data_IF_342144199703
#
_entry.id   IF_342144199703
#
_cell.length_a   1.000
_cell.length_b   1.000
_cell.length_c   1.000
_cell.angle_alpha   90.00
_cell.angle_beta   90.00
_cell.angle_gamma   90.00
#
_symmetry.space_group_name_H-M   'P 1'
#
loop_
_entity.id
_entity.type
_entity.pdbx_description
1 polymer ?
#
# COMPACT_ATOMS: atom_id res chain seq x y z
N UNK A 1 -17.93 -16.71 -25.21
CA UNK A 1 -18.73 -17.48 -24.49
C UNK A 1 -18.24 -18.39 -23.51
N UNK A 2 -16.91 -18.79 -23.32
CA UNK A 2 -15.82 -19.15 -23.00
C UNK A 2 -15.27 -17.75 -21.69
N UNK A 3 -14.44 -17.10 -22.26
CA UNK A 3 -14.18 -16.30 -21.73
C UNK A 3 -15.34 -14.91 -20.89
N UNK A 4 -16.22 -14.91 -21.36
CA UNK A 4 -17.55 -14.55 -20.89
C UNK A 4 -18.03 -14.68 -19.21
N UNK A 5 -18.95 -15.97 -19.31
CA UNK A 5 -19.04 -16.86 -18.40
C UNK A 5 -17.75 -16.86 -17.32
N UNK A 6 -16.15 -16.89 -17.81
CA UNK A 6 -15.11 -17.15 -16.56
C UNK A 6 -15.07 -15.89 -16.09
N UNK A 7 -15.25 -14.43 -16.84
CA UNK A 7 -15.28 -13.11 -16.17
C UNK A 7 -16.42 -12.79 -15.34
N UNK A 8 -17.48 -13.33 -15.53
CA UNK A 8 -19.01 -13.28 -14.91
C UNK A 8 -18.39 -14.18 -12.94
N UNK A 9 -17.61 -15.35 -13.68
CA UNK A 9 -17.58 -16.55 -12.57
C UNK A 9 -16.66 -15.44 -11.39
N UNK A 10 -15.38 -14.79 -11.97
CA UNK A 10 -14.75 -14.20 -10.55
C UNK A 10 -15.40 -12.74 -10.57
N UNK A 11 -16.23 -12.00 -10.96
CA UNK A 11 -16.88 -10.54 -10.75
C UNK A 11 -17.54 -11.64 -8.88
N UNK A 12 -18.40 -12.44 -8.89
CA UNK A 12 -19.22 -13.15 -8.41
C UNK A 12 -18.20 -13.29 -7.23
N UNK A 13 -17.39 -14.35 -7.41
CA UNK A 13 -16.00 -14.14 -6.50
C UNK A 13 -15.70 -12.95 -5.85
N UNK A 14 -15.10 -12.28 -6.57
CA UNK A 14 -14.68 -11.22 -6.20
C UNK A 14 -16.06 -9.80 -5.08
N UNK A 15 -17.35 -10.63 -5.68
CA UNK A 15 -18.44 -9.31 -4.90
C UNK A 15 -18.52 -10.46 -3.68
N UNK A 16 -18.78 -11.85 -3.83
CA UNK A 16 -18.93 -12.46 -2.29
C UNK A 16 -17.61 -12.51 -1.49
N UNK A 17 -16.70 -12.17 -1.99
CA UNK A 17 -15.39 -11.94 -1.23
C UNK A 17 -14.95 -10.48 -0.71
N UNK A 18 -15.72 -9.65 -1.02
CA UNK A 18 -16.17 -8.01 -0.36
C UNK A 18 -16.76 -8.14 0.87
N UNK A 19 -18.39 -8.85 0.46
CA UNK A 19 -19.03 -8.63 1.27
C UNK A 19 -18.91 -9.52 2.95
N UNK A 20 -18.18 -10.65 2.33
CA UNK A 20 -17.49 -11.30 3.39
C UNK A 20 -16.61 -10.67 4.38
N UNK A 21 -15.73 -9.88 3.66
CA UNK A 21 -14.79 -8.99 4.63
C UNK A 21 -15.52 -7.79 5.05
N UNK A 22 -16.74 -7.05 4.47
CA UNK A 22 -17.22 -5.89 5.40
C UNK A 22 -17.98 -7.16 6.84
N UNK A 23 -18.46 -7.91 6.99
CA UNK A 23 -19.24 -8.63 7.70
C UNK A 23 -18.56 -8.99 8.38
N UNK A 24 -17.67 -9.09 8.69
CA UNK A 24 -15.96 -9.58 9.19
C UNK A 24 -15.45 -8.94 10.18
N UNK A 25 -15.94 -7.24 9.36
CA UNK A 25 -15.10 -6.42 9.79
C UNK A 25 -15.25 -5.70 11.37
N UNK A 26 -13.90 -6.18 11.86
CA UNK A 26 -14.43 -5.39 13.54
C UNK A 26 -14.80 -4.61 14.01
N UNK A 27 -15.10 -4.35 15.35
CA UNK A 27 -15.26 -3.18 15.89
C UNK A 27 -14.05 -2.62 16.46
N UNK A 28 -13.42 -1.08 15.65
CA UNK A 28 -12.68 -1.05 16.37
C UNK A 28 -12.05 0.61 17.20
N UNK A 29 -13.32 0.38 17.46
CA UNK A 29 -13.51 1.98 18.52
C UNK A 29 -13.25 3.22 17.78
N UNK A 30 -13.13 4.24 18.37
CA UNK A 30 -13.11 5.77 17.95
C UNK A 30 -11.64 6.25 18.37
N UNK A 31 -10.80 5.46 19.46
CA UNK A 31 -9.32 5.87 19.26
C UNK A 31 -8.47 5.20 19.69
N UNK A 32 -8.64 4.13 19.72
CA UNK A 32 -7.98 2.94 19.98
C UNK A 32 -6.55 2.51 18.86
N UNK A 33 -5.28 3.32 19.05
CA UNK A 33 -4.36 2.38 17.62
C UNK A 33 -4.72 1.12 18.06
N UNK A 34 -4.76 0.08 19.10
CA UNK A 34 -4.27 -1.21 19.18
C UNK A 34 -5.60 -1.63 18.67
N UNK A 35 -6.54 -1.57 18.98
CA UNK A 35 -7.71 -2.17 18.08
C UNK A 35 -8.24 -1.89 16.72
N UNK A 36 -7.42 -0.88 15.77
CA UNK A 36 -7.33 -0.60 14.77
C UNK A 36 -6.08 -1.21 13.72
N UNK A 37 -5.23 -1.20 14.47
CA UNK A 37 -4.39 -2.27 13.79
C UNK A 37 -4.36 -3.81 13.87
N UNK A 38 -4.99 -4.18 15.47
CA UNK A 38 -5.25 -5.43 15.37
C UNK A 38 -6.74 -5.72 14.06
N UNK A 39 -7.60 -5.15 14.28
CA UNK A 39 -8.86 -4.68 13.02
C UNK A 39 -8.45 -5.18 11.52
N UNK A 40 -7.01 -4.41 11.47
CA UNK A 40 -6.31 -4.64 9.81
C UNK A 40 -5.91 -5.93 9.83
N UNK A 41 -5.15 -6.34 10.58
CA UNK A 41 -4.41 -7.94 10.89
C UNK A 41 -5.23 -8.82 10.80
N UNK A 42 -6.55 -8.60 11.66
CA UNK A 42 -7.80 -9.52 11.25
C UNK A 42 -8.26 -9.77 10.08
N UNK A 43 -8.62 -8.60 9.57
CA UNK A 43 -9.10 -8.67 8.03
C UNK A 43 -8.12 -8.98 6.75
N UNK A 44 -6.90 -8.82 6.72
CA UNK A 44 -5.73 -9.31 6.00
C UNK A 44 -5.40 -10.90 6.23
N UNK A 45 -5.79 -11.26 7.69
CA UNK A 45 -5.98 -12.33 7.82
C UNK A 45 -7.07 -13.53 7.40
N UNK A 46 -8.24 -13.18 6.87
CA UNK A 46 -9.13 -13.71 6.52
C UNK A 46 -9.00 -13.53 5.02
N UNK A 47 -8.69 -11.99 3.99
CA UNK A 47 -8.18 -12.26 3.06
C UNK A 47 -7.34 -13.19 2.39
N UNK A 48 -6.18 -13.37 3.00
CA UNK A 48 -5.40 -14.10 3.08
C UNK A 48 -5.22 -15.76 3.17
N UNK A 49 -6.17 -16.22 4.06
CA UNK A 49 -7.20 -17.67 3.74
C UNK A 49 -7.67 -17.71 2.79
N UNK A 50 -8.40 -16.99 2.22
CA UNK A 50 -9.58 -16.84 0.78
C UNK A 50 -8.48 -16.86 0.01
N UNK A 51 -7.12 -16.47 -0.67
CA UNK A 51 -6.12 -16.52 -1.10
C UNK A 51 -5.54 -18.22 -1.40
N UNK A 52 -5.07 -18.28 -0.34
CA UNK A 52 -5.21 -19.78 0.36
C UNK A 52 -6.16 -20.76 -0.53
N UNK A 53 -7.55 -20.63 0.01
CA UNK A 53 -8.39 -21.44 -0.62
C UNK A 53 -8.88 -21.73 -1.98
N UNK A 54 -8.22 -20.85 -2.47
CA UNK A 54 -8.44 -20.49 -3.81
C UNK A 54 -9.84 -19.55 -4.31
N UNK A 55 -10.50 -19.10 -3.56
CA UNK A 55 -11.54 -18.86 -3.12
C UNK A 55 -11.52 -17.10 -3.94
N UNK A 56 -10.24 -16.39 -4.06
CA UNK A 56 -9.57 -15.46 -4.52
C UNK A 56 -8.28 -15.25 -5.09
N UNK A 57 -7.78 -14.31 -6.26
CA UNK A 57 -6.34 -14.02 -6.14
C UNK A 57 -5.70 -12.98 -5.21
N UNK A 58 -4.78 -12.56 -5.17
CA UNK A 58 -3.77 -11.62 -4.69
C UNK A 58 -4.40 -10.36 -5.07
N UNK A 59 -4.77 -10.09 -6.53
CA UNK A 59 -4.74 -8.98 -7.10
C UNK A 59 -6.35 -8.37 -6.92
N UNK A 60 -7.35 -9.59 -6.76
CA UNK A 60 -9.19 -9.52 -5.61
C UNK A 60 -8.35 -9.21 -5.02
N UNK A 61 -7.87 -9.96 -4.21
CA UNK A 61 -8.00 -8.65 -2.91
C UNK A 61 -7.19 -7.22 -2.26
N UNK A 62 -6.25 -7.03 -3.49
CA UNK A 62 -5.90 -5.96 -3.80
C UNK A 62 -7.27 -4.57 -3.87
N UNK A 63 -7.99 -5.41 -5.73
CA UNK A 63 -8.79 -4.51 -5.26
C UNK A 63 -9.87 -4.69 -4.31
N UNK A 64 -10.03 -4.93 -3.48
CA UNK A 64 -11.23 -5.37 -3.20
C UNK A 64 -10.57 -4.46 -1.83
N UNK A 65 -9.42 -4.64 -0.91
CA UNK A 65 -8.97 -3.65 -0.52
C UNK A 65 -8.99 -2.38 -0.59
N UNK A 66 -8.93 -2.03 -1.62
CA UNK A 66 -8.96 -0.63 -2.75
C UNK A 66 -10.37 -0.21 -2.19
N UNK A 67 -11.58 -0.76 -2.65
CA UNK A 67 -12.86 0.08 -2.11
C UNK A 67 -13.12 -0.13 -0.71
N UNK A 68 -12.64 -1.57 -0.16
CA UNK A 68 -13.03 -1.10 1.66
C UNK A 68 -12.04 0.05 1.91
N UNK A 69 -11.38 0.35 1.40
CA UNK A 69 -10.67 1.82 1.85
C UNK A 69 -11.11 3.02 1.48
N UNK A 70 -11.94 3.04 0.40
CA UNK A 70 -12.73 4.07 0.81
C UNK A 70 -14.38 4.04 0.83
N UNK A 71 -15.03 3.18 0.89
CA UNK A 71 -16.24 2.65 1.51
C UNK A 71 -16.15 2.22 2.68
N UNK A 72 -15.39 1.53 3.48
CA UNK A 72 -15.68 1.34 4.90
C UNK A 72 -14.84 2.48 5.59
N UNK A 73 -15.13 3.04 6.19
CA UNK A 73 -14.65 3.98 6.91
C UNK A 73 -14.47 3.00 8.43
N UNK A 74 -14.16 2.12 8.82
CA UNK A 74 -13.59 1.46 10.30
C UNK A 74 -12.25 0.75 9.66
N UNK A 75 -12.15 -0.23 8.09
CA UNK A 75 -11.02 -0.23 7.57
C UNK A 75 -10.07 1.11 6.94
N UNK A 76 -10.91 1.93 6.45
CA UNK A 76 -9.89 2.89 6.25
C UNK A 76 -9.00 3.71 7.37
N UNK A 77 -10.12 3.43 8.22
CA UNK A 77 -8.87 4.12 9.76
C UNK A 77 -8.14 2.93 10.28
N UNK A 78 -8.22 1.94 10.28
CA UNK A 78 -7.74 0.69 10.82
C UNK A 78 -6.23 0.53 9.50
N UNK A 79 -6.16 0.76 8.05
CA UNK A 79 -5.25 0.81 7.63
C UNK A 79 -4.38 1.66 7.68
N UNK A 80 -5.15 3.18 7.82
CA UNK A 80 -4.19 4.14 7.92
C UNK A 80 -3.72 4.23 9.19
N UNK A 81 -4.38 4.12 10.55
CA UNK A 81 -3.19 3.64 11.55
C UNK A 81 -2.15 2.88 11.47
N UNK A 82 -2.46 1.96 11.11
CA UNK A 82 -1.26 0.74 10.50
C UNK A 82 -0.17 1.14 9.94
N UNK A 83 -0.55 1.68 8.83
CA UNK A 83 0.37 2.04 7.69
C UNK A 83 1.13 3.16 8.28
N UNK A 84 0.60 4.09 9.87
CA UNK A 84 1.68 5.17 10.57
C UNK A 84 2.27 4.47 11.51
N UNK A 85 1.88 3.11 12.15
CA UNK A 85 2.12 2.61 12.94
C UNK A 85 3.79 1.48 12.73
N UNK A 86 3.56 1.28 11.41
CA UNK A 86 4.11 -0.07 10.70
C UNK A 86 5.87 -0.48 11.11
N UNK A 87 6.49 0.87 11.09
CA UNK A 87 8.09 1.30 12.15
C UNK A 87 8.04 0.33 13.68
N UNK A 88 6.48 0.42 14.83
CA UNK A 88 6.29 0.13 15.07
C UNK A 88 6.07 -1.52 15.46
N UNK A 89 5.74 -2.18 14.80
CA UNK A 89 5.01 -3.89 14.34
C UNK A 89 5.70 -4.87 13.51
N UNK A 90 6.65 -5.84 14.42
CA UNK A 90 7.05 -7.05 13.56
C UNK A 90 6.11 -7.31 12.57
N UNK A 91 7.42 -7.42 11.24
CA UNK A 91 6.59 -7.93 10.33
C UNK A 91 6.05 -9.58 10.32
N UNK A 92 6.74 -10.23 11.09
CA UNK A 92 5.88 -11.87 11.48
C UNK A 92 3.97 -11.33 11.66
N UNK A 93 3.81 -10.38 12.13
CA UNK A 93 2.15 -10.52 12.35
C UNK A 93 0.95 -9.92 11.78
N UNK A 94 2.08 -9.82 10.28
CA UNK A 94 0.94 -9.50 8.85
C UNK A 94 1.06 -10.82 8.21
N UNK A 95 -0.32 -10.83 7.57
CA UNK A 95 -0.17 -12.00 6.56
C UNK A 95 0.48 -11.66 5.67
N UNK A 96 0.84 -12.38 4.56
CA UNK A 96 0.84 -12.23 3.15
C UNK A 96 0.99 -10.81 2.25
N UNK A 97 -0.19 -10.66 2.42
CA UNK A 97 -1.55 -9.87 1.52
C UNK A 97 -1.35 -8.61 2.32
N UNK A 98 -1.79 -8.65 3.76
CA UNK A 98 -1.60 -7.30 4.44
C UNK A 98 -0.20 -6.90 4.17
N UNK A 99 0.66 -7.78 4.50
CA UNK A 99 1.80 -6.52 4.79
C UNK A 99 2.31 -5.91 3.25
N UNK A 100 1.91 -6.57 1.96
CA UNK A 100 2.01 -6.33 0.77
C UNK A 100 1.18 -4.62 0.46
N UNK A 101 -0.12 -5.27 1.02
CA UNK A 101 -1.12 -3.93 0.89
C UNK A 101 -0.69 -2.37 1.54
N UNK A 102 0.10 -2.81 2.97
CA UNK A 102 0.35 -2.18 3.84
C UNK A 102 1.23 -1.11 3.68
N UNK A 103 2.43 -1.80 2.83
CA UNK A 103 3.82 -0.99 2.29
C UNK A 103 3.26 -0.19 1.00
N UNK A 104 2.22 -0.75 0.25
CA UNK A 104 1.44 -0.49 -0.98
C UNK A 104 0.91 1.06 -0.32
N UNK A 105 0.26 1.31 0.42
CA UNK A 105 -0.58 2.28 1.22
C UNK A 105 0.80 3.54 1.91
N UNK A 106 1.98 2.90 2.60
CA UNK A 106 2.87 3.94 3.04
C UNK A 106 3.29 4.47 1.85
N UNK A 107 3.31 3.81 0.78
CA UNK A 107 4.48 4.71 -0.39
C UNK A 107 3.28 5.71 -1.15
N UNK A 108 1.74 5.36 -0.75
CA UNK A 108 0.50 5.72 -1.57
C UNK A 108 0.79 7.10 -0.66
N UNK A 109 1.15 7.48 0.80
CA UNK A 109 1.05 7.95 1.67
C UNK A 109 2.25 8.87 1.48
N UNK A 110 3.38 8.86 1.03
CA UNK A 110 4.93 8.95 0.96
C UNK A 110 5.28 9.42 2.25
N UNK A 111 5.41 7.92 3.03
CA UNK A 111 5.44 8.14 4.27
C UNK A 111 6.81 7.56 3.99
N UNK A 112 7.56 7.46 4.87
CA UNK A 112 9.30 7.32 5.13
C UNK A 112 9.47 5.79 4.97
N UNK A 113 10.30 5.35 4.34
CA UNK A 113 10.86 4.32 4.63
C UNK A 113 10.78 2.98 5.49
N UNK A 114 10.46 2.10 5.93
CA UNK A 114 10.69 0.99 6.67
C UNK A 114 11.47 -0.29 6.89
N UNK A 115 11.48 -0.50 7.60
CA UNK A 115 12.79 -1.79 7.96
C UNK A 115 11.57 -3.37 6.97
N UNK A 116 10.61 -3.02 6.70
CA UNK A 116 9.58 -3.63 5.94
C UNK A 116 9.55 -3.54 4.27
N UNK A 117 10.13 -2.47 4.49
CA UNK A 117 10.54 -2.15 3.03
C UNK A 117 11.52 -2.31 2.09
N UNK A 118 12.20 -3.05 2.71
CA UNK A 118 13.72 -3.26 1.65
C UNK A 118 13.31 -4.61 1.22
N UNK A 119 12.57 -5.49 0.67
CA UNK A 119 12.32 -6.40 -0.25
C UNK A 119 11.20 -5.53 -1.20
N UNK A 120 12.30 -5.24 -2.16
CA UNK A 120 12.28 -4.51 -3.45
C UNK A 120 11.17 -3.58 -3.84
N UNK A 121 11.86 -2.60 -4.04
CA UNK A 121 11.47 -1.11 -5.10
C UNK A 121 12.98 -0.78 -5.49
N UNK A 122 13.77 -0.96 -5.89
CA UNK A 122 14.57 -0.32 -7.21
C UNK A 122 13.96 0.68 -7.82
N UNK A 123 13.23 1.13 -7.54
CA UNK A 123 12.54 2.66 -8.51
C UNK A 123 13.55 2.91 -8.90
N UNK A 124 14.37 3.06 -10.77
CA UNK A 124 15.11 4.09 -11.01
C UNK A 124 14.54 5.51 -11.58
N UNK A 125 15.24 6.17 -10.15
CA UNK A 125 14.99 7.61 -10.70
C UNK A 125 15.44 7.91 -12.16
N UNK A 126 14.24 8.75 -12.58
CA UNK A 126 15.01 9.41 -13.93
C UNK A 126 14.92 10.20 -13.98
N UNK A 127 16.76 10.47 -13.87
CA UNK A 127 17.60 11.74 -13.48
C UNK A 127 16.87 12.44 -14.49
N UNK A 128 15.79 13.69 -13.91
CA UNK A 128 15.85 15.23 -15.21
C UNK A 128 17.35 15.95 -14.92
N UNK A 129 17.81 16.23 -16.11
CA UNK A 129 18.90 17.01 -16.32
C UNK A 129 18.33 17.83 -17.00
N UNK A 130 18.21 19.23 -15.95
CA UNK A 130 18.29 20.22 -16.19
C UNK A 130 19.14 21.02 -17.00
N UNK A 131 19.53 20.55 -18.14
CA UNK A 131 20.84 21.41 -19.02
C UNK A 131 19.95 22.83 -19.52
N UNK A 132 19.92 23.52 -18.65
CA UNK A 132 19.90 25.29 -18.91
C UNK A 132 20.95 25.74 -17.98
N UNK A 133 22.40 25.58 -18.75
CA UNK A 133 23.07 26.68 -18.83
C UNK A 133 24.76 26.93 -19.41
N UNK A 134 24.21 27.86 -20.46
CA UNK A 134 24.59 28.52 -21.79
C UNK A 134 25.74 29.47 -20.78
N UNK A 135 27.15 29.02 -20.59
CA UNK A 135 28.04 29.86 -20.17
C UNK A 135 29.67 29.50 -20.52
N UNK A 136 30.57 30.21 -21.41
CA UNK A 136 31.74 29.56 -21.17
C UNK A 136 32.60 30.82 -20.41
N UNK A 137 33.52 30.54 -19.80
CA UNK A 137 34.95 31.22 -19.17
C UNK A 137 35.34 31.98 -19.31
N UNK A 138 36.40 33.04 -18.91
CA UNK A 138 37.66 33.44 -18.16
C UNK A 138 37.58 34.73 -17.74
N UNK A 139 39.07 34.89 -17.04
CA UNK A 139 38.99 35.53 -15.80
C UNK A 139 39.46 37.19 -15.92
N UNK A 140 39.25 37.41 -14.82
CA UNK A 140 40.22 38.95 -14.55
C UNK A 140 41.60 38.98 -13.98
N UNK A 141 42.09 39.68 -15.37
CA UNK A 141 43.67 39.67 -15.12
C UNK A 141 43.72 40.95 -14.39
N UNK A 142 45.08 41.08 -13.21
CA UNK A 142 45.49 41.60 -12.44
C UNK A 142 46.58 42.71 -13.38
N UNK A 143 46.21 44.06 -13.17
CA UNK A 143 46.81 45.21 -13.23
C UNK A 143 46.69 46.06 -12.23
N UNK A 144 47.68 46.63 -11.13
CA UNK A 144 48.18 47.63 -10.54
C UNK A 144 47.99 48.70 -11.43
N UNK A 145 48.15 49.65 -11.62
CA UNK A 145 48.54 50.81 -11.76
C UNK A 145 48.77 51.84 -10.64
N UNK A 146 50.05 52.67 -10.09
CA UNK A 146 49.97 53.92 -9.08
C UNK A 146 49.61 55.05 -9.88
#
# INVERSE_FOLDING_TARGET
>A
MLEEELSLTLEEKTTDAYEKLIDNMPSIGIISRKKRIKGYIEITEIAQYMITSEEITDESAFYIFSIMMRKCSNFNKATIMTALSLESIGEAVFSPIGLKFIIEVRRTLNLPTTQHSNDEATVIEEKLINDGEDQPNLPPDTQQRD
#
